data_IF_530998017262
#
_entry.id   IF_530998017262
#
_cell.length_a   1.000
_cell.length_b   1.000
_cell.length_c   1.000
_cell.angle_alpha   90.00
_cell.angle_beta   90.00
_cell.angle_gamma   90.00
#
_symmetry.space_group_name_H-M   'P 1'
#
loop_
_entity.id
_entity.type
_entity.pdbx_description
1 polymer ?
#
# COMPACT_ATOMS: atom_id res chain seq x y z
N UNK A 1 73.19 -60.13 -41.87
CA UNK A 1 71.96 -59.69 -42.70
C UNK A 1 70.82 -59.48 -42.08
N UNK A 2 69.88 -57.94 -42.28
CA UNK A 2 68.55 -58.04 -41.98
C UNK A 2 67.91 -57.70 -40.61
N UNK A 3 68.37 -56.87 -39.77
CA UNK A 3 67.42 -55.58 -39.55
C UNK A 3 66.18 -55.57 -39.44
N UNK A 4 66.29 -55.24 -37.83
CA UNK A 4 64.76 -54.95 -36.90
C UNK A 4 63.89 -53.95 -37.61
N UNK A 5 62.86 -54.22 -37.13
CA UNK A 5 61.69 -53.15 -37.47
C UNK A 5 61.08 -52.96 -35.76
N UNK A 6 60.86 -52.06 -35.05
CA UNK A 6 60.27 -51.34 -34.17
C UNK A 6 58.89 -51.08 -34.92
N UNK A 7 57.88 -51.42 -34.40
CA UNK A 7 56.46 -51.00 -34.70
C UNK A 7 56.11 -49.21 -33.38
N UNK A 8 56.19 -48.67 -34.31
CA UNK A 8 56.18 -47.19 -33.97
C UNK A 8 54.35 -46.79 -33.59
N UNK A 9 54.17 -46.73 -32.11
CA UNK A 9 52.84 -46.08 -31.62
C UNK A 9 52.82 -44.71 -32.37
N UNK A 10 51.98 -44.27 -32.77
CA UNK A 10 51.44 -42.95 -32.86
C UNK A 10 50.59 -42.59 -31.88
N UNK A 11 51.26 -42.03 -30.52
CA UNK A 11 49.80 -41.64 -29.46
C UNK A 11 49.43 -40.56 -29.93
N UNK A 12 48.48 -40.38 -30.72
CA UNK A 12 47.27 -38.81 -30.38
C UNK A 12 46.86 -38.26 -29.50
N UNK A 13 47.52 -37.11 -28.60
CA UNK A 13 46.93 -36.67 -27.91
C UNK A 13 45.67 -36.03 -28.22
N UNK A 14 44.83 -36.39 -27.88
CA UNK A 14 43.66 -35.57 -27.72
C UNK A 14 43.43 -34.20 -26.43
N UNK A 15 43.99 -33.21 -26.55
CA UNK A 15 43.56 -32.25 -25.74
C UNK A 15 42.24 -32.14 -25.89
N UNK A 16 41.24 -32.19 -24.75
CA UNK A 16 39.95 -31.53 -24.66
C UNK A 16 40.03 -30.54 -24.20
N UNK A 17 40.05 -29.24 -24.54
CA UNK A 17 39.62 -28.02 -23.78
C UNK A 17 38.14 -28.30 -23.46
N UNK A 18 38.08 -28.32 -21.96
CA UNK A 18 36.85 -28.14 -21.09
C UNK A 18 36.65 -26.74 -20.81
N UNK A 19 35.61 -26.27 -21.79
CA UNK A 19 35.09 -25.08 -21.77
C UNK A 19 34.41 -25.05 -20.94
N UNK A 20 34.63 -24.22 -20.00
CA UNK A 20 33.63 -24.01 -18.68
C UNK A 20 32.42 -23.37 -18.74
N UNK A 21 31.75 -24.39 -18.04
CA UNK A 21 29.97 -23.10 -18.86
C UNK A 21 30.16 -22.04 -18.48
N UNK A 22 29.63 -21.27 -19.77
CA UNK A 22 29.94 -19.88 -19.80
C UNK A 22 28.97 -19.27 -18.26
N UNK A 23 28.69 -19.09 -17.38
CA UNK A 23 27.68 -18.24 -16.66
C UNK A 23 27.07 -17.24 -17.30
N UNK A 24 26.22 -17.34 -17.97
CA UNK A 24 24.71 -16.79 -18.18
C UNK A 24 24.63 -16.04 -17.06
N UNK A 25 25.10 -14.62 -17.34
CA UNK A 25 24.59 -13.57 -16.57
C UNK A 25 23.21 -13.17 -16.86
N UNK A 26 22.09 -13.91 -16.17
CA UNK A 26 21.01 -13.36 -16.58
C UNK A 26 21.49 -12.12 -16.34
N UNK A 27 21.25 -10.99 -17.24
CA UNK A 27 21.44 -9.56 -17.07
C UNK A 27 20.10 -9.26 -16.24
N UNK A 28 20.66 -8.33 -15.76
CA UNK A 28 19.41 -8.17 -14.44
C UNK A 28 19.03 -6.81 -15.11
N UNK A 29 17.64 -7.33 -15.97
CA UNK A 29 16.88 -6.39 -16.55
C UNK A 29 16.68 -4.60 -15.70
N UNK A 30 17.13 -3.60 -15.82
CA UNK A 30 16.78 -2.56 -15.18
C UNK A 30 15.57 -2.27 -14.16
N UNK A 31 15.72 -2.47 -12.83
CA UNK A 31 14.63 -2.59 -12.29
C UNK A 31 13.46 -1.21 -12.95
N UNK A 32 12.20 -1.35 -12.89
CA UNK A 32 11.76 0.01 -13.60
C UNK A 32 11.16 0.33 -12.49
N UNK A 33 11.40 -0.41 -10.92
CA UNK A 33 10.43 -0.06 -10.37
C UNK A 33 10.41 -1.11 -8.53
N UNK A 34 9.42 -1.10 -7.62
CA UNK A 34 9.41 -1.76 -6.60
C UNK A 34 8.01 -2.16 -6.15
N UNK A 35 8.21 -2.83 -5.51
CA UNK A 35 6.85 -3.75 -4.51
C UNK A 35 7.35 -3.75 -3.09
N UNK A 36 6.73 -3.24 -1.91
CA UNK A 36 6.81 -3.55 -0.73
C UNK A 36 5.77 -3.98 0.00
N UNK A 37 6.14 -5.10 0.47
CA UNK A 37 4.57 -5.78 1.49
C UNK A 37 4.96 -5.91 3.06
N UNK A 38 4.41 -5.39 3.84
CA UNK A 38 4.76 -5.56 5.02
C UNK A 38 4.30 -7.11 5.73
N UNK A 39 5.01 -7.26 6.40
CA UNK A 39 4.25 -8.90 7.25
C UNK A 39 3.50 -9.21 8.32
N UNK A 40 3.38 -7.55 8.98
CA UNK A 40 2.65 -7.68 10.13
C UNK A 40 2.66 -8.55 11.21
N UNK A 41 3.83 -10.01 10.77
CA UNK A 41 3.79 -10.78 11.84
C UNK A 41 4.70 -10.19 13.71
N UNK A 42 4.70 -11.23 14.14
CA UNK A 42 5.47 -10.63 15.66
C UNK A 42 6.74 -10.42 15.39
N UNK A 43 7.61 -10.74 14.23
CA UNK A 43 8.69 -10.35 13.80
C UNK A 43 8.65 -9.40 13.20
N UNK A 44 8.11 -8.50 12.78
CA UNK A 44 7.86 -7.64 11.44
C UNK A 44 8.84 -7.31 10.55
N UNK A 45 8.04 -7.60 9.26
CA UNK A 45 9.14 -7.62 8.28
C UNK A 45 8.85 -7.02 7.09
N UNK A 46 9.62 -5.79 6.05
CA UNK A 46 8.93 -5.96 4.91
C UNK A 46 9.93 -6.83 3.77
N UNK A 47 9.26 -7.31 2.76
CA UNK A 47 9.05 -8.10 1.88
C UNK A 47 9.47 -7.49 0.79
N UNK A 48 10.54 -7.14 0.29
CA UNK A 48 10.34 -6.00 -1.31
C UNK A 48 10.81 -7.18 -2.49
N UNK A 49 10.33 -6.80 -3.35
CA UNK A 49 10.62 -7.07 -4.45
C UNK A 49 10.84 -6.10 -5.76
N UNK A 50 11.49 -6.39 -6.36
CA UNK A 50 11.88 -5.50 -7.63
C UNK A 50 11.14 -5.91 -9.04
N UNK A 51 10.66 -4.90 -9.74
CA UNK A 51 9.56 -4.96 -10.54
C UNK A 51 9.65 -4.26 -11.89
N UNK A 52 9.46 -5.99 -12.70
CA UNK A 52 10.22 -6.08 -13.92
C UNK A 52 9.56 -5.41 -15.11
N UNK A 53 9.67 -4.49 -16.35
CA UNK A 53 9.05 -4.16 -17.09
C UNK A 53 7.71 -4.51 -17.73
N UNK A 54 7.24 -5.93 -17.81
CA UNK A 54 5.99 -6.58 -17.81
C UNK A 54 5.06 -6.03 -16.65
N UNK A 55 5.51 -5.99 -15.47
CA UNK A 55 4.75 -5.86 -14.13
C UNK A 55 4.74 -7.07 -12.92
N UNK A 56 6.01 -8.33 -13.60
CA UNK A 56 5.98 -9.30 -12.62
C UNK A 56 6.83 -8.98 -11.73
N UNK A 57 7.10 -9.82 -10.53
CA UNK A 57 7.89 -9.37 -9.26
C UNK A 57 8.66 -10.63 -9.35
N UNK A 58 10.24 -10.01 -8.57
CA UNK A 58 11.24 -10.80 -8.13
C UNK A 58 11.72 -10.48 -6.72
N UNK A 59 11.58 -11.41 -5.86
CA UNK A 59 11.52 -11.11 -4.43
C UNK A 59 13.28 -10.39 -4.73
N UNK A 60 13.35 -9.31 -3.59
CA UNK A 60 14.96 -8.75 -2.98
C UNK A 60 15.46 -9.07 -2.08
N UNK A 61 14.38 -8.88 -1.25
CA UNK A 61 14.82 -9.12 0.36
C UNK A 61 13.58 -9.40 1.16
N UNK A 62 14.27 -9.48 2.63
CA UNK A 62 13.02 -9.37 3.76
C UNK A 62 14.05 -8.55 4.89
N UNK A 63 13.81 -7.56 5.01
CA UNK A 63 14.18 -6.20 6.06
C UNK A 63 13.42 -6.07 7.02
N UNK A 64 13.80 -6.78 8.25
CA UNK A 64 13.40 -6.15 9.69
C UNK A 64 13.14 -4.92 10.04
N UNK A 65 11.73 -4.93 10.54
CA UNK A 65 11.93 -3.53 10.92
C UNK A 65 12.02 -3.34 12.14
N UNK A 66 12.64 -4.70 13.08
CA UNK A 66 12.83 -4.81 13.82
C UNK A 66 12.01 -3.96 15.21
N UNK A 67 10.27 -3.84 15.40
CA UNK A 67 9.57 -3.67 15.92
C UNK A 67 8.53 -5.17 15.34
N UNK A 68 7.29 -4.80 16.22
CA UNK A 68 6.05 -6.05 16.04
C UNK A 68 4.63 -5.80 15.60
N UNK A 69 4.77 -6.62 14.37
CA UNK A 69 3.11 -6.48 14.12
C UNK A 69 1.92 -7.24 15.04
N UNK A 70 0.94 -7.22 14.75
CA UNK A 70 -0.25 -8.04 15.69
C UNK A 70 -0.37 -9.33 14.85
N UNK A 71 -0.24 -9.82 13.97
CA UNK A 71 -0.36 -11.39 13.17
C UNK A 71 -1.99 -11.00 13.24
N UNK A 72 -2.46 -9.92 13.02
CA UNK A 72 -3.76 -10.18 12.71
C UNK A 72 -4.12 -8.39 12.02
N UNK A 73 -5.17 -9.09 10.64
CA UNK A 73 -5.34 -7.65 9.57
C UNK A 73 -5.50 -6.51 10.42
N UNK A 74 -5.12 -5.02 9.62
CA UNK A 74 -4.66 -4.47 10.25
C UNK A 74 -6.66 -3.35 10.59
N UNK A 75 -7.20 -4.18 9.52
CA UNK A 75 -8.34 -3.93 9.07
C UNK A 75 -8.51 -1.90 8.96
N UNK A 76 -7.36 -1.73 8.03
CA UNK A 76 -7.38 -0.22 7.48
C UNK A 76 -6.16 -0.46 6.11
N UNK A 77 -6.07 1.03 6.04
CA UNK A 77 -5.41 1.10 4.78
C UNK A 77 -4.05 2.09 5.26
N UNK A 78 -3.11 1.47 4.26
CA UNK A 78 -1.71 2.64 4.80
C UNK A 78 -0.68 2.66 5.82
N UNK A 79 -0.96 0.98 6.20
CA UNK A 79 0.17 0.69 7.35
C UNK A 79 1.17 0.64 6.73
N UNK A 80 1.62 0.79 5.18
CA UNK A 80 2.96 1.15 4.43
C UNK A 80 3.16 1.48 3.41
N UNK A 81 3.48 2.97 3.86
CA UNK A 81 3.65 4.28 2.77
C UNK A 81 5.27 4.81 2.38
N UNK A 82 5.24 4.58 0.89
CA UNK A 82 6.39 5.48 0.25
C UNK A 82 6.43 6.78 0.27
N UNK A 83 7.27 7.43 0.53
CA UNK A 83 7.93 9.05 0.19
C UNK A 83 7.53 9.34 -0.82
N UNK A 84 7.08 10.63 -1.98
CA UNK A 84 6.28 10.74 -3.28
C UNK A 84 7.92 10.86 -4.17
N UNK A 85 9.13 10.97 -3.41
CA UNK A 85 9.88 10.70 -4.12
C UNK A 85 10.88 9.00 -4.34
N UNK A 86 10.04 8.21 -3.91
CA UNK A 86 10.66 6.96 -3.41
C UNK A 86 11.92 6.58 -2.33
N UNK A 87 12.26 7.49 -1.78
CA UNK A 87 13.13 7.21 -1.58
C UNK A 87 13.56 6.92 0.24
N UNK A 88 12.28 6.88 0.81
CA UNK A 88 11.89 6.48 1.92
C UNK A 88 10.57 5.50 2.29
N UNK A 89 10.81 4.71 2.99
CA UNK A 89 9.95 3.77 3.26
C UNK A 89 9.13 4.12 4.56
N UNK A 90 7.92 4.15 4.94
CA UNK A 90 7.40 4.19 6.84
C UNK A 90 6.88 3.21 6.80
N UNK A 91 6.78 2.04 7.54
CA UNK A 91 6.21 0.75 8.02
C UNK A 91 5.64 1.44 9.27
N UNK A 92 4.17 0.98 9.57
CA UNK A 92 3.85 0.75 11.24
C UNK A 92 4.15 -0.84 11.83
N UNK A 93 4.30 -0.15 13.18
CA UNK A 93 4.42 -1.80 13.83
C UNK A 93 3.62 -1.20 15.32
N UNK A 94 2.36 -2.03 15.10
CA UNK A 94 1.41 -2.01 16.03
C UNK A 94 1.43 -2.65 17.39
N UNK A 95 2.13 -3.27 16.97
CA UNK A 95 2.10 -4.02 18.82
C UNK A 95 3.22 -3.29 19.60
N UNK A 96 4.12 -2.73 19.14
CA UNK A 96 4.73 -1.67 20.01
C UNK A 96 4.53 -0.10 19.83
N UNK A 97 4.10 0.26 19.59
CA UNK A 97 3.79 1.57 19.17
C UNK A 97 4.70 2.56 18.31
N UNK A 98 6.00 1.61 17.12
CA UNK A 98 6.33 2.10 16.28
C UNK A 98 6.52 2.15 14.90
N UNK A 99 6.70 3.51 13.71
CA UNK A 99 6.90 3.28 12.93
C UNK A 99 8.62 3.40 13.11
N UNK A 100 8.69 2.23 11.71
CA UNK A 100 10.01 1.90 11.25
C UNK A 100 10.33 2.69 10.46
N UNK A 101 11.53 3.87 10.14
CA UNK A 101 11.76 4.50 8.54
C UNK A 101 13.05 3.76 8.33
N UNK A 102 12.56 3.08 6.66
CA UNK A 102 14.23 3.22 5.81
C UNK A 102 14.31 3.80 4.49
N UNK A 103 15.35 3.91 4.23
CA UNK A 103 15.91 4.25 3.33
C UNK A 103 15.50 3.30 2.16
N UNK A 104 15.17 3.38 0.76
CA UNK A 104 15.41 2.67 -0.36
C UNK A 104 16.62 2.75 -1.12
N UNK A 105 17.16 1.78 -1.23
CA UNK A 105 18.65 2.09 -1.54
C UNK A 105 18.24 0.79 -2.63
N UNK A 106 19.20 1.02 -3.78
CA UNK A 106 19.53 0.70 -4.94
C UNK A 106 18.01 -0.23 -5.58
N UNK A 107 17.34 0.87 -5.61
CA UNK A 107 15.52 -0.10 -6.23
C UNK A 107 14.40 -0.58 -5.32
N UNK A 108 15.35 -1.48 -5.08
CA UNK A 108 14.37 -2.59 -3.77
C UNK A 108 14.85 -2.87 -2.94
N UNK A 109 16.18 -2.60 -2.52
CA UNK A 109 16.85 -3.25 -0.95
C UNK A 109 16.22 -1.91 -0.17
N UNK A 110 16.63 -2.38 1.15
CA UNK A 110 15.79 -0.92 2.24
C UNK A 110 17.03 -0.90 3.40
N UNK A 111 17.15 -0.09 3.95
CA UNK A 111 18.43 0.39 5.14
C UNK A 111 17.36 0.86 6.21
N UNK A 112 17.14 0.38 7.14
CA UNK A 112 16.47 0.72 8.74
C UNK A 112 17.52 1.75 8.88
N UNK A 113 16.91 3.05 9.20
CA UNK A 113 17.18 4.67 9.56
C UNK A 113 16.55 5.10 10.59
N UNK A 114 15.66 4.86 11.36
CA UNK A 114 15.24 5.30 12.33
C UNK A 114 13.73 3.95 13.24
N UNK A 115 13.70 4.20 14.01
CA UNK A 115 12.42 3.51 14.91
C UNK A 115 12.41 4.34 15.63
N UNK A 116 10.88 5.18 15.39
CA UNK A 116 10.06 5.72 16.77
C UNK A 116 8.90 5.84 16.95
N UNK A 117 8.81 6.49 18.42
CA UNK A 117 7.21 5.89 19.13
C UNK A 117 6.56 6.96 17.78
N UNK A 118 5.49 6.30 17.61
CA UNK A 118 4.19 7.01 17.00
C UNK A 118 2.96 7.04 17.04
N UNK A 119 2.57 6.68 18.95
CA UNK A 119 0.66 6.69 19.58
C UNK A 119 0.88 5.39 19.48
N UNK A 120 -0.28 5.07 20.30
CA UNK A 120 -0.62 3.78 20.93
C UNK A 120 -1.24 3.09 19.52
N UNK A 121 -0.88 1.75 19.20
CA UNK A 121 -1.09 0.68 18.07
C UNK A 121 -0.91 1.78 17.17
N UNK A 122 -0.17 2.43 15.97
CA UNK A 122 -0.12 3.00 14.99
C UNK A 122 -0.58 1.77 13.77
N UNK A 123 -1.33 2.31 13.26
CA UNK A 123 -1.82 1.14 11.66
C UNK A 123 -2.11 1.85 10.38
N UNK A 124 -1.67 3.56 10.77
CA UNK A 124 -2.06 3.78 9.35
C UNK A 124 -0.75 5.12 9.55
N UNK A 125 -0.42 5.10 8.13
CA UNK A 125 0.18 6.56 7.78
C UNK A 125 0.55 7.65 6.93
N UNK A 126 0.19 8.79 6.72
CA UNK A 126 -0.17 9.46 6.08
C UNK A 126 1.07 10.66 5.99
N UNK A 127 1.82 11.01 4.34
CA UNK A 127 2.63 11.79 4.45
C UNK A 127 1.80 13.14 3.52
N UNK A 128 2.72 14.72 4.17
CA UNK A 128 2.32 15.65 3.46
C UNK A 128 3.23 16.26 1.95
N UNK A 129 2.51 16.63 1.31
CA UNK A 129 3.60 17.49 0.39
C UNK A 129 4.64 18.63 1.31
N UNK A 130 4.26 18.89 2.36
CA UNK A 130 4.45 20.17 2.86
C UNK A 130 5.63 19.94 3.64
N UNK A 131 5.90 18.78 4.08
CA UNK A 131 6.81 18.00 5.00
C UNK A 131 6.44 17.65 6.68
N UNK A 132 5.16 17.56 6.39
CA UNK A 132 4.73 16.55 7.93
C UNK A 132 4.12 15.08 7.67
N UNK A 133 3.89 14.26 8.96
CA UNK A 133 3.40 13.19 8.48
C UNK A 133 2.17 13.21 9.79
N UNK A 134 1.11 12.18 9.57
CA UNK A 134 0.32 11.87 10.85
C UNK A 134 0.25 10.16 10.57
N UNK A 135 0.24 9.93 11.80
CA UNK A 135 -0.06 8.38 12.29
C UNK A 135 -1.33 8.26 12.65
N UNK A 136 -2.59 7.34 12.42
CA UNK A 136 -3.53 6.89 12.92
C UNK A 136 -3.28 5.78 14.06
N UNK A 137 -3.97 6.11 15.05
CA UNK A 137 -3.71 5.07 16.34
C UNK A 137 -5.09 4.17 16.19
N UNK A 138 -4.74 3.05 16.09
CA UNK A 138 -5.83 2.03 16.24
C UNK A 138 -6.20 1.11 17.64
N UNK A 139 -5.71 1.61 18.54
CA UNK A 139 -6.27 1.25 19.99
C UNK A 139 -7.41 1.78 20.35
N UNK A 140 -8.15 1.56 21.66
CA UNK A 140 -9.10 1.49 21.72
C UNK A 140 -9.61 2.91 22.27
N UNK A 141 -8.75 4.26 22.21
CA UNK A 141 -8.85 5.75 22.07
C UNK A 141 -8.43 5.82 20.71
N UNK A 142 -9.42 6.05 19.71
CA UNK A 142 -8.84 6.16 18.54
C UNK A 142 -8.33 7.64 18.10
N UNK A 143 -7.31 8.11 17.84
CA UNK A 143 -6.68 9.02 17.43
C UNK A 143 -5.59 9.28 16.50
N UNK A 144 -5.07 10.58 16.58
CA UNK A 144 -3.59 11.13 15.17
C UNK A 144 -2.47 11.33 16.39
N UNK A 145 -1.34 10.75 15.86
CA UNK A 145 0.17 11.34 16.15
C UNK A 145 0.40 12.14 15.40
N UNK A 146 1.28 13.71 15.37
CA UNK A 146 1.84 13.90 14.23
C UNK A 146 3.57 14.36 14.40
N UNK A 147 4.11 14.08 13.01
CA UNK A 147 5.65 14.47 12.96
C UNK A 147 5.92 15.50 11.86
N UNK A 148 7.00 15.86 12.00
CA UNK A 148 7.72 16.94 11.32
C UNK A 148 8.14 15.81 10.66
N UNK A 149 9.11 15.34 8.97
CA UNK A 149 9.83 14.88 8.47
C UNK A 149 10.56 15.63 7.42
N UNK A 150 11.97 15.02 8.12
CA UNK A 150 13.27 16.02 7.71
C UNK A 150 13.20 14.82 5.53
N UNK A 151 13.00 15.91 4.77
CA UNK A 151 12.73 15.30 3.47
C UNK A 151 13.87 15.19 3.11
N UNK A 152 14.92 15.74 3.64
CA UNK A 152 16.13 15.00 2.77
C UNK A 152 16.80 13.40 3.52
N UNK A 153 16.44 13.27 4.88
CA UNK A 153 16.98 12.28 5.70
C UNK A 153 15.84 10.68 5.67
N UNK A 154 14.45 11.61 5.32
CA UNK A 154 13.37 11.08 5.97
C UNK A 154 12.86 10.68 7.38
N UNK A 155 13.56 10.96 8.10
CA UNK A 155 13.70 10.63 9.85
C UNK A 155 12.81 11.67 10.17
N UNK A 156 11.59 11.24 10.79
CA UNK A 156 10.67 11.59 11.83
C UNK A 156 11.21 12.31 13.08
N UNK A 157 10.49 13.74 12.94
CA UNK A 157 10.60 14.24 14.81
C UNK A 157 8.91 14.08 15.11
N UNK A 158 8.67 13.87 16.57
CA UNK A 158 7.44 14.42 17.03
C UNK A 158 7.33 15.59 17.25
N UNK A 159 5.69 16.16 16.10
CA UNK A 159 5.25 17.39 16.67
C UNK A 159 5.14 17.89 18.16
N UNK A 160 4.37 16.54 18.58
CA UNK A 160 3.91 16.98 20.16
C UNK A 160 4.02 15.30 20.64
N UNK A 161 3.86 15.07 22.16
CA UNK A 161 3.88 13.63 22.70
C UNK A 161 2.59 13.65 23.00
N UNK A 162 1.59 14.13 21.94
CA UNK A 162 0.62 13.32 22.63
C UNK A 162 -0.77 13.17 21.37
N UNK A 163 -1.34 12.28 21.30
CA UNK A 163 -1.94 11.76 20.52
C UNK A 163 -3.66 12.84 20.18
N UNK A 164 -3.86 13.46 19.09
CA UNK A 164 -5.13 13.85 19.45
C UNK A 164 -6.50 13.20 18.96
N UNK A 165 -7.54 13.27 19.44
CA UNK A 165 -8.73 11.97 19.47
C UNK A 165 -9.22 12.64 18.32
N UNK A 166 -10.28 11.32 17.73
CA UNK A 166 -10.83 11.31 16.77
C UNK A 166 -11.83 11.74 17.19
N UNK A 167 -13.23 12.17 16.46
CA UNK A 167 -14.61 12.56 16.88
C UNK A 167 -15.25 11.52 17.36
N UNK A 168 -14.89 9.96 16.96
CA UNK A 168 -15.26 8.36 17.55
C UNK A 168 -14.31 8.03 18.74
N UNK A 169 -14.65 8.31 20.05
CA UNK A 169 -13.72 8.19 20.95
C UNK A 169 -13.93 6.60 21.28
N UNK A 170 -14.22 5.20 20.36
CA UNK A 170 -14.18 3.85 20.69
C UNK A 170 -14.61 3.71 18.98
N UNK A 171 -13.68 2.93 18.68
CA UNK A 171 -13.82 2.41 17.26
C UNK A 171 -12.40 1.80 16.50
N UNK A 172 -12.89 1.26 15.29
CA UNK A 172 -11.91 0.38 14.75
C UNK A 172 -11.73 1.59 13.47
N UNK A 173 -10.97 2.46 13.43
CA UNK A 173 -10.41 3.61 12.24
C UNK A 173 -10.49 2.97 10.84
N UNK A 174 -10.47 3.69 9.90
CA UNK A 174 -10.62 3.52 8.32
C UNK A 174 -9.39 3.44 8.16
N UNK A 175 -9.01 4.99 7.60
CA UNK A 175 -7.43 5.77 7.33
C UNK A 175 -7.11 7.17 7.98
N UNK A 176 -6.51 7.39 8.14
CA UNK A 176 -5.73 8.59 7.97
C UNK A 176 -5.34 9.34 6.42
N UNK A 177 -5.46 10.18 6.03
CA UNK A 177 -4.77 10.28 4.70
C UNK A 177 -4.87 12.44 4.64
N UNK A 178 -3.93 12.76 4.38
CA UNK A 178 -3.26 13.91 3.58
C UNK A 178 -4.54 13.95 2.35
N UNK A 179 -5.12 16.19 2.68
CA UNK A 179 -5.11 16.61 1.55
C UNK A 179 -4.25 17.00 0.61
N UNK A 180 -4.48 17.27 -0.46
CA UNK A 180 -2.90 17.95 -1.26
C UNK A 180 -2.31 19.01 -0.70
N UNK A 181 -3.08 19.52 -0.19
CA UNK A 181 -2.72 21.05 0.03
C UNK A 181 -1.73 21.24 1.26
N UNK A 182 -1.85 19.69 2.18
CA UNK A 182 -0.56 19.47 3.19
C UNK A 182 -1.27 20.16 4.39
N UNK A 183 -2.75 20.91 4.54
CA UNK A 183 -3.13 21.68 5.55
C UNK A 183 -4.88 21.13 5.82
N UNK A 184 -4.98 19.99 5.25
CA UNK A 184 -5.93 18.79 5.74
C UNK A 184 -5.78 17.65 5.76
N UNK A 185 -6.72 16.98 6.94
CA UNK A 185 -6.04 15.83 7.42
C UNK A 185 -7.58 15.15 7.26
N UNK A 186 -7.51 13.71 6.62
CA UNK A 186 -8.80 13.50 6.57
C UNK A 186 -8.90 12.04 7.58
N UNK A 187 -9.65 11.49 8.33
CA UNK A 187 -9.58 10.84 9.06
C UNK A 187 -11.10 9.76 8.68
N UNK A 188 -11.43 8.70 8.47
CA UNK A 188 -12.13 7.84 8.33
C UNK A 188 -12.54 6.69 9.49
N UNK A 189 -14.00 7.12 9.87
CA UNK A 189 -14.43 6.41 11.44
C UNK A 189 -15.32 5.27 11.01
N UNK A 190 -14.98 3.94 10.46
CA UNK A 190 -16.12 2.58 10.18
C UNK A 190 -16.96 2.60 11.42
N UNK A 191 -16.86 2.90 12.90
CA UNK A 191 -17.97 2.72 13.57
C UNK A 191 -19.30 3.38 13.62
N UNK A 192 -19.29 4.73 13.51
CA UNK A 192 -19.56 5.94 13.43
C UNK A 192 -20.37 6.25 11.68
N UNK A 193 -19.83 5.44 11.01
CA UNK A 193 -19.92 5.93 9.75
C UNK A 193 -19.80 7.31 9.62
N UNK A 194 -18.43 7.86 10.25
CA UNK A 194 -18.40 9.34 9.88
C UNK A 194 -17.01 9.70 9.09
N UNK A 195 -16.74 10.97 8.43
CA UNK A 195 -15.44 11.06 7.98
C UNK A 195 -14.92 12.62 8.77
N UNK A 196 -14.04 12.72 9.48
CA UNK A 196 -13.49 13.80 10.06
C UNK A 196 -12.68 14.51 9.03
N UNK A 197 -12.75 15.95 9.45
CA UNK A 197 -11.83 17.01 8.57
C UNK A 197 -10.59 17.85 10.21
N UNK A 198 -9.62 17.58 10.14
CA UNK A 198 -8.48 18.58 10.70
C UNK A 198 -7.83 19.48 9.89
N UNK A 199 -7.67 20.96 10.72
CA UNK A 199 -6.91 21.34 9.74
C UNK A 199 -5.33 21.17 10.19
N UNK A 200 -4.50 21.19 9.60
CA UNK A 200 -3.03 21.06 10.23
C UNK A 200 -1.97 22.39 9.27
N UNK A 201 -1.47 23.53 10.84
CA UNK A 201 -1.04 24.32 10.67
C UNK A 201 -0.17 24.71 9.53
N UNK A 202 0.53 26.01 9.25
CA UNK A 202 1.93 25.74 8.76
C UNK A 202 3.23 25.16 9.59
N UNK A 203 2.88 25.27 10.63
CA UNK A 203 4.12 24.35 11.43
C UNK A 203 4.04 22.91 11.79
N UNK A 204 2.60 22.37 11.49
CA UNK A 204 2.47 20.98 10.88
C UNK A 204 1.09 20.52 12.06
N UNK A 205 1.25 21.43 13.39
CA UNK A 205 0.12 21.45 14.20
C UNK A 205 -1.10 20.78 13.76
N UNK A 206 -1.79 20.07 14.47
CA UNK A 206 -3.18 19.72 13.89
C UNK A 206 -3.88 20.32 14.86
N UNK A 207 -5.01 20.77 14.80
CA UNK A 207 -6.22 21.15 15.48
C UNK A 207 -6.04 19.90 16.62
N UNK A 208 -6.78 20.35 18.18
CA UNK A 208 -6.90 19.17 18.94
C UNK A 208 -7.80 18.65 19.04
N UNK A 209 -8.55 18.62 17.46
CA UNK A 209 -9.63 18.15 17.59
C UNK A 209 -10.52 18.20 16.15
N UNK A 210 -11.33 17.58 15.37
CA UNK A 210 -11.90 17.57 13.83
C UNK A 210 -12.57 18.95 14.04
N UNK A 211 -12.24 20.13 12.89
CA UNK A 211 -12.81 21.24 12.77
C UNK A 211 -14.12 20.69 12.84
N UNK A 212 -14.47 19.53 11.43
CA UNK A 212 -15.97 19.38 11.01
C UNK A 212 -16.05 17.50 11.03
N UNK A 213 -17.15 16.70 11.35
CA UNK A 213 -17.20 15.67 11.31
C UNK A 213 -18.55 15.53 9.98
N UNK A 214 -18.40 14.92 9.51
CA UNK A 214 -20.17 14.58 8.91
C UNK A 214 -20.16 13.11 8.39
N UNK A 215 -21.29 12.87 7.98
CA UNK A 215 -21.53 11.52 7.77
C UNK A 215 -21.35 11.30 6.59
N UNK A 216 -20.62 9.78 6.52
CA UNK A 216 -20.23 9.48 5.21
C UNK A 216 -21.22 9.43 4.14
N UNK A 217 -21.55 9.32 2.98
CA UNK A 217 -22.43 8.41 2.00
C UNK A 217 -22.70 7.65 2.32
N UNK A 218 -21.97 6.49 2.62
CA UNK A 218 -22.11 5.76 3.14
C UNK A 218 -21.94 4.23 3.84
N UNK A 219 -22.09 3.47 4.92
CA UNK A 219 -21.51 2.51 5.63
C UNK A 219 -20.32 2.40 5.91
N UNK A 220 -19.84 2.43 6.99
CA UNK A 220 -18.31 2.07 7.10
C UNK A 220 -17.55 2.01 6.41
N UNK A 221 -16.89 3.81 6.31
CA UNK A 221 -16.02 4.52 5.40
C UNK A 221 -14.28 3.75 6.05
N UNK A 222 -13.85 3.08 5.06
CA UNK A 222 -12.62 2.34 5.29
C UNK A 222 -11.64 3.06 4.51
N UNK A 223 -11.02 2.75 3.58
CA UNK A 223 -9.78 3.05 2.88
C UNK A 223 -10.70 4.29 2.05
N UNK A 224 -9.42 5.63 2.16
CA UNK A 224 -9.62 6.95 1.76
C UNK A 224 -8.08 7.20 1.05
N UNK A 225 -8.23 7.79 0.19
CA UNK A 225 -7.36 8.75 -0.97
C UNK A 225 -7.22 10.07 -1.33
N UNK A 226 -6.72 10.99 -1.56
CA UNK A 226 -6.43 11.65 -2.21
C UNK A 226 -6.23 11.89 -4.21
N UNK A 227 -6.81 11.79 -4.77
CA UNK A 227 -6.05 12.81 -6.42
C UNK A 227 -5.66 13.67 -6.03
N UNK A 228 -4.85 14.04 -7.08
CA UNK A 228 -4.17 15.52 -7.89
C UNK A 228 -5.56 16.35 -7.70
N UNK A 229 -6.19 15.95 -8.17
CA UNK A 229 -7.88 16.66 -8.29
C UNK A 229 -8.08 17.28 -7.18
N UNK A 230 -7.62 17.10 -5.97
CA UNK A 230 -8.20 17.60 -4.72
C UNK A 230 -9.39 16.85 -4.95
N UNK A 231 -10.13 15.56 -5.12
CA UNK A 231 -10.94 14.85 -5.09
C UNK A 231 -10.67 14.00 -3.67
N UNK A 232 -11.19 13.56 -3.00
CA UNK A 232 -10.91 12.70 -1.80
C UNK A 232 -12.29 11.24 -2.41
N UNK A 233 -11.19 10.03 -2.46
CA UNK A 233 -12.20 8.56 -2.73
C UNK A 233 -12.38 8.09 -1.77
N UNK A 234 -13.56 7.13 -0.68
CA UNK A 234 -13.56 6.86 0.34
C UNK A 234 -14.58 5.61 -0.23
N UNK A 235 -13.95 4.32 0.31
CA UNK A 235 -14.61 2.81 0.04
C UNK A 235 -14.95 3.08 1.35
N UNK A 236 -16.64 2.87 1.02
CA UNK A 236 -17.94 2.32 1.75
C UNK A 236 -17.71 0.67 1.93
N UNK A 237 -17.29 -0.31 3.17
CA UNK A 237 -17.38 -1.09 3.15
C UNK A 237 -18.62 -1.74 2.77
N UNK A 238 -19.96 -1.32 3.53
CA UNK A 238 -21.22 -1.98 3.66
C UNK A 238 -21.49 -2.77 4.86
N UNK A 239 -22.46 -3.58 4.59
CA UNK A 239 -22.42 -4.43 5.43
C UNK A 239 -22.56 -5.92 4.83
N UNK A 240 -21.53 -7.06 5.70
CA UNK A 240 -21.39 -8.51 4.87
C UNK A 240 -22.93 -9.15 4.04
N UNK A 241 -24.08 -8.55 5.14
CA UNK A 241 -25.56 -9.76 4.79
C UNK A 241 -25.91 -8.80 3.51
N UNK A 242 -25.38 -7.24 2.74
CA UNK A 242 -26.49 -6.60 1.95
C UNK A 242 -25.81 -6.64 0.55
N UNK A 243 -24.43 -6.94 0.54
CA UNK A 243 -23.68 -6.72 -0.81
C UNK A 243 -23.91 -5.15 -1.26
N UNK A 244 -23.64 -4.40 -0.24
CA UNK A 244 -23.71 -2.51 -0.67
C UNK A 244 -22.67 -1.68 -0.29
N UNK A 245 -21.65 -2.98 -0.73
CA UNK A 245 -20.09 -2.18 -0.73
C UNK A 245 -19.66 -0.74 -1.58
N UNK A 246 -19.05 0.09 -1.64
CA UNK A 246 -19.22 1.31 -3.15
C UNK A 246 -18.60 2.08 -3.16
N UNK A 247 -17.62 3.00 -3.69
CA UNK A 247 -17.09 4.15 -3.66
C UNK A 247 -18.02 5.25 -3.39
N UNK A 248 -17.29 6.19 -2.77
CA UNK A 248 -17.92 7.50 -2.55
C UNK A 248 -16.53 8.31 -3.28
N UNK A 249 -16.81 9.89 -3.92
CA UNK A 249 -16.67 10.88 -3.77
C UNK A 249 -16.53 12.20 -2.92
N UNK A 250 -15.74 12.57 -2.85
CA UNK A 250 -16.17 14.32 -2.06
C UNK A 250 -14.49 15.38 -2.56
N UNK A 251 -15.36 16.21 -2.48
CA UNK A 251 -14.57 17.40 -2.78
C UNK A 251 -14.55 18.28 -1.24
N UNK A 252 -13.37 18.92 -0.42
CA UNK A 252 -13.42 19.31 0.38
C UNK A 252 -13.60 20.95 0.34
N UNK A 253 -14.64 21.90 0.77
CA UNK A 253 -15.01 22.55 0.47
C UNK A 253 -14.08 23.72 1.15
N UNK A 254 -13.23 24.53 1.05
CA UNK A 254 -11.99 25.21 2.07
C UNK A 254 -12.78 26.89 2.39
N UNK A 255 -12.08 27.17 3.57
CA UNK A 255 -12.80 27.95 4.48
C UNK A 255 -12.27 28.16 6.08
N UNK A 256 -13.20 29.04 6.74
CA UNK A 256 -12.39 28.72 7.92
C UNK A 256 -13.39 27.38 8.88
N UNK A 257 -14.25 26.73 8.30
CA UNK A 257 -14.58 25.29 8.37
C UNK A 257 -14.79 24.51 7.56
N UNK A 258 -13.85 24.15 7.05
CA UNK A 258 -13.49 23.13 5.43
C UNK A 258 -14.42 21.60 5.87
N UNK A 259 -15.44 21.75 5.03
CA UNK A 259 -16.18 20.54 5.11
C UNK A 259 -16.23 19.48 3.68
N UNK A 260 -16.34 18.45 3.64
CA UNK A 260 -16.33 17.04 2.85
C UNK A 260 -17.95 17.44 2.28
N UNK A 261 -17.76 17.55 0.67
CA UNK A 261 -19.05 17.50 0.23
C UNK A 261 -19.35 16.42 -1.01
N UNK A 262 -20.02 15.64 -0.98
CA UNK A 262 -20.40 14.23 -1.51
C UNK A 262 -20.48 14.75 -3.07
N UNK A 263 -19.86 14.17 -4.79
CA UNK A 263 -19.32 14.46 -5.67
C UNK A 263 -20.39 12.96 -6.10
N UNK A 264 -20.21 11.87 -5.43
CA UNK A 264 -20.73 10.63 -5.54
C UNK A 264 -21.38 9.86 -4.28
N UNK A 265 -22.36 9.60 -4.18
CA UNK A 265 -22.84 9.08 -3.21
C UNK A 265 -22.61 7.43 -3.14
N UNK A 266 -21.69 6.78 -2.93
CA UNK A 266 -21.18 5.62 -2.55
C UNK A 266 -22.23 5.06 -3.76
N UNK A 267 -21.81 4.63 -4.64
CA UNK A 267 -21.20 4.26 -6.08
C UNK A 267 -21.00 2.69 -6.46
N UNK A 268 -22.58 1.95 -5.76
CA UNK A 268 -22.86 0.34 -5.38
C UNK A 268 -21.77 -0.78 -6.53
N UNK A 269 -21.11 -1.42 -5.87
CA UNK A 269 -20.33 -2.39 -6.80
C UNK A 269 -20.89 -3.70 -7.02
N UNK A 270 -21.96 -3.88 -6.23
CA UNK A 270 -22.44 -5.09 -5.72
C UNK A 270 -21.81 -6.11 -4.99
N UNK A 271 -20.47 -5.94 -3.98
CA UNK A 271 -19.64 -6.25 -3.48
C UNK A 271 -20.12 -5.86 -1.86
N UNK A 272 -19.24 -7.14 -1.15
CA UNK A 272 -19.54 -6.49 0.82
C UNK A 272 -18.04 -6.57 0.73
N UNK A 273 -17.78 -6.02 2.33
CA UNK A 273 -16.61 -5.64 2.92
C UNK A 273 -15.32 -5.14 1.56
N UNK A 274 -15.72 -3.89 0.90
CA UNK A 274 -15.13 -3.01 0.18
C UNK A 274 -13.91 -2.67 1.12
N UNK A 275 -12.79 -2.65 1.37
CA UNK A 275 -12.20 -2.21 2.23
C UNK A 275 -10.90 -1.13 1.71
N UNK A 276 -10.25 -1.80 0.80
CA UNK A 276 -8.67 -0.64 -0.01
C UNK A 276 -9.36 -0.16 -1.28
N UNK A 277 -9.10 0.91 -1.34
CA UNK A 277 -9.19 2.18 -2.83
C UNK A 277 -7.62 2.37 -3.39
N UNK A 278 -7.31 2.80 -4.70
CA UNK A 278 -6.34 3.52 -5.38
C UNK A 278 -6.93 4.15 -6.26
N UNK A 279 -6.74 4.94 -6.28
CA UNK A 279 -6.60 5.82 -8.35
C UNK A 279 -5.45 6.21 -8.98
N UNK A 280 -5.82 5.69 -10.17
CA UNK A 280 -4.66 5.86 -11.12
C UNK A 280 -4.48 7.31 -10.86
N UNK A 281 -2.75 8.36 -11.59
CA UNK A 281 -2.10 9.03 -11.65
C UNK A 281 -2.40 9.83 -12.17
N UNK A 282 -3.35 9.84 -13.29
CA UNK A 282 -4.21 10.59 -14.21
C UNK A 282 -5.56 10.08 -13.75
N UNK A 283 -5.79 9.96 -12.60
CA UNK A 283 -7.33 10.11 -12.43
C UNK A 283 -8.40 9.70 -13.02
N UNK A 284 -8.13 8.46 -14.25
CA UNK A 284 -9.26 8.02 -14.84
C UNK A 284 -9.90 6.81 -14.41
N UNK A 285 -9.36 6.24 -13.32
CA UNK A 285 -9.93 5.18 -12.98
C UNK A 285 -9.74 5.09 -11.45
N UNK A 286 -10.90 4.08 -10.95
CA UNK A 286 -10.23 4.28 -9.25
C UNK A 286 -11.04 2.02 -9.20
N UNK A 287 -9.70 2.05 -8.32
CA UNK A 287 -10.20 0.17 -8.00
C UNK A 287 -10.08 0.02 -6.42
N UNK A 288 -11.38 -1.02 -6.13
CA UNK A 288 -11.60 -0.99 -4.85
C UNK A 288 -11.21 -2.60 -4.86
N UNK A 289 -10.81 -3.00 -3.73
CA UNK A 289 -10.78 -4.29 -3.19
C UNK A 289 -11.37 -4.92 -2.22
N UNK A 290 -11.93 -5.96 -1.95
CA UNK A 290 -13.24 -6.49 -1.70
C UNK A 290 -12.69 -7.73 -0.77
N UNK A 291 -12.82 -7.66 0.83
CA UNK A 291 -11.84 -9.07 1.61
C UNK A 291 -12.79 -10.36 1.31
N UNK A 292 -14.18 -10.26 1.94
CA UNK A 292 -14.87 -11.79 1.85
C UNK A 292 -15.16 -11.62 0.12
N UNK A 293 -15.06 -11.31 -0.64
CA UNK A 293 -15.49 -11.71 -2.20
C UNK A 293 -14.74 -12.13 -3.24
N UNK A 294 -13.03 -11.66 -2.53
CA UNK A 294 -12.04 -11.95 -3.61
C UNK A 294 -12.20 -10.66 -4.95
N UNK A 295 -13.01 -9.98 -4.67
CA UNK A 295 -13.28 -8.92 -6.10
C UNK A 295 -12.31 -8.33 -5.52
N UNK A 296 -11.83 -7.48 -6.77
CA UNK A 296 -11.40 -5.89 -7.42
C UNK A 296 -12.46 -5.44 -8.48
N UNK A 297 -13.24 -4.24 -8.03
CA UNK A 297 -14.27 -3.58 -8.83
C UNK A 297 -13.38 -2.58 -9.53
N UNK A 298 -13.91 -2.10 -10.35
CA UNK A 298 -13.21 -1.08 -11.19
C UNK A 298 -14.66 0.44 -11.55
N UNK A 299 -13.99 1.40 -11.59
CA UNK A 299 -14.88 2.31 -12.05
C UNK A 299 -14.24 3.61 -12.73
N UNK A 300 -14.89 4.10 -13.47
CA UNK A 300 -14.37 5.49 -14.36
C UNK A 300 -14.28 6.26 -13.24
N UNK A 301 -13.61 7.54 -13.59
CA UNK A 301 -13.90 8.46 -12.96
C UNK A 301 -13.72 9.68 -13.96
N UNK A 302 -14.27 10.88 -13.70
CA UNK A 302 -14.78 11.94 -14.56
C UNK A 302 -13.36 13.07 -13.75
N UNK A 303 -13.72 14.22 -14.86
CA UNK A 303 -13.19 15.28 -14.77
C UNK A 303 -13.71 16.00 -13.74
N UNK A 304 -14.55 16.24 -12.97
CA UNK A 304 -15.16 16.81 -11.80
C UNK A 304 -15.32 15.80 -11.19
N UNK A 305 -14.43 14.62 -10.72
CA UNK A 305 -14.09 14.05 -9.41
C UNK A 305 -15.47 12.66 -9.20
N UNK A 306 -16.41 12.68 -10.26
CA UNK A 306 -17.35 11.64 -9.71
C UNK A 306 -16.62 10.53 -10.64
N UNK A 307 -16.93 9.29 -9.44
CA UNK A 307 -17.09 8.26 -10.10
C UNK A 307 -18.53 7.23 -10.72
N UNK A 308 -17.99 6.77 -11.85
CA UNK A 308 -19.15 5.72 -12.02
C UNK A 308 -18.48 4.52 -11.99
N UNK A 309 -19.89 3.22 -11.54
CA UNK A 309 -18.85 1.96 -11.67
C UNK A 309 -18.61 1.01 -13.07
N UNK A 310 -17.21 1.04 -13.93
CA UNK A 310 -17.62 -0.23 -15.20
C UNK A 310 -17.81 -1.47 -14.22
N UNK A 311 -16.95 -2.13 -13.87
CA UNK A 311 -18.17 -3.40 -13.30
C UNK A 311 -17.51 -3.84 -11.90
N UNK A 312 -18.70 -4.35 -11.13
CA UNK A 312 -18.54 -5.24 -9.86
C UNK A 312 -17.46 -6.03 -9.71
N UNK A 313 -17.05 -6.94 -10.69
CA UNK A 313 -15.98 -7.42 -10.30
C UNK A 313 -14.92 -7.62 -12.09
N UNK A 314 -13.76 -6.52 -11.65
CA UNK A 314 -13.20 -6.43 -12.73
C UNK A 314 -11.75 -7.89 -12.38
N UNK A 315 -11.71 -8.10 -11.71
CA UNK A 315 -11.01 -9.27 -11.53
C UNK A 315 -11.30 -9.98 -10.37
N UNK A 316 -10.76 -11.51 -10.26
CA UNK A 316 -10.98 -12.39 -9.04
C UNK A 316 -9.76 -12.75 -8.35
N UNK A 317 -9.32 -12.83 -6.82
CA UNK A 317 -8.14 -12.85 -6.59
C UNK A 317 -8.05 -14.24 -6.42
N UNK A 318 -9.01 -15.31 -6.07
CA UNK A 318 -8.98 -16.61 -6.50
C UNK A 318 -10.29 -16.45 -4.69
N UNK A 319 -10.51 -17.75 -4.81
CA UNK A 319 -11.56 -17.88 -3.30
C UNK A 319 -10.77 -18.38 -2.42
N UNK A 320 -10.66 -17.75 -0.89
CA UNK A 320 -10.05 -17.88 0.27
C UNK A 320 -8.60 -17.21 -0.29
N UNK A 321 -8.64 -16.08 -0.69
CA UNK A 321 -7.11 -15.30 -1.27
C UNK A 321 -7.22 -14.28 -0.15
N UNK A 322 -8.26 -13.88 0.65
CA UNK A 322 -8.38 -12.95 1.47
C UNK A 322 -7.67 -11.47 0.74
N UNK A 323 -7.91 -10.45 -0.15
CA UNK A 323 -7.54 -9.82 -1.05
C UNK A 323 -7.27 -8.30 0.42
N UNK A 324 -6.16 -7.85 0.97
CA UNK A 324 -5.75 -7.08 1.84
C UNK A 324 -4.53 -6.00 1.19
N UNK A 325 -5.15 -4.36 1.24
CA UNK A 325 -4.37 -3.25 0.05
C UNK A 325 -4.14 -3.63 -1.14
N UNK A 326 -3.62 -2.12 -1.86
CA UNK A 326 -3.73 -2.26 -2.96
C UNK A 326 -2.65 -1.38 -3.23
N UNK A 327 -1.78 -1.29 -4.23
CA UNK A 327 -0.62 -0.69 -5.25
C UNK A 327 -0.79 -0.21 -6.48
N UNK A 328 -0.05 0.92 -6.67
CA UNK A 328 -0.18 1.13 -8.35
C UNK A 328 1.17 1.11 -8.20
N UNK A 329 1.97 0.86 -9.79
CA UNK A 329 3.27 1.69 -10.10
C UNK A 329 3.22 2.91 -10.58
N UNK A 330 4.26 4.33 -10.44
CA UNK A 330 4.28 5.42 -10.37
C UNK A 330 3.47 5.49 -11.74
N UNK A 331 3.23 5.12 -12.69
CA UNK A 331 3.25 5.65 -13.87
C UNK A 331 1.39 4.68 -14.26
N UNK A 332 1.16 4.24 -13.44
CA UNK A 332 -0.53 3.58 -13.38
C UNK A 332 -0.52 2.43 -14.29
N UNK A 333 0.40 1.83 -14.84
CA UNK A 333 0.57 0.63 -15.20
C UNK A 333 -0.06 -0.56 -15.24
N UNK A 334 0.20 -0.79 -13.80
CA UNK A 334 0.11 -2.10 -13.13
C UNK A 334 -0.25 -1.84 -11.51
N UNK A 335 -1.71 -2.48 -11.49
CA UNK A 335 -1.84 -2.79 -10.36
C UNK A 335 -1.80 -4.32 -9.49
N UNK A 336 -1.24 -3.72 -8.33
CA UNK A 336 -0.99 -4.93 -7.09
C UNK A 336 -2.21 -4.93 -6.49
N UNK A 337 -1.92 -6.16 -5.59
CA UNK A 337 -2.99 -6.71 -4.42
C UNK A 337 -1.72 -7.77 -3.41
N UNK A 338 -1.99 -7.68 -2.43
CA UNK A 338 -1.78 -8.73 -0.87
C UNK A 338 -2.71 -9.43 -0.72
N UNK A 339 -2.28 -10.72 -0.78
CA UNK A 339 -3.09 -11.56 -0.44
C UNK A 339 -3.19 -13.16 0.79
N UNK A 340 -3.42 -12.15 2.00
CA UNK A 340 -2.83 -12.84 3.27
C UNK A 340 -3.30 -14.29 2.95
N UNK A 341 -4.71 -14.77 2.51
CA UNK A 341 -5.10 -15.87 2.58
C UNK A 341 -3.86 -17.06 1.89
N UNK A 342 -3.19 -16.40 0.90
CA UNK A 342 -2.63 -17.30 -0.42
C UNK A 342 -0.65 -16.87 0.48
N UNK A 343 -0.62 -15.78 0.95
CA UNK A 343 0.87 -15.44 0.84
C UNK A 343 1.48 -14.87 -0.08
N UNK A 344 1.12 -14.06 -1.14
CA UNK A 344 1.25 -13.91 -2.39
C UNK A 344 0.65 -12.19 -2.51
N UNK A 345 1.44 -11.89 -3.71
CA UNK A 345 0.92 -10.62 -4.35
C UNK A 345 0.09 -10.89 -5.94
N UNK A 346 -0.53 -10.48 -6.30
CA UNK A 346 -1.79 -10.68 -7.48
C UNK A 346 -0.84 -9.02 -7.97
N UNK A 347 -0.91 -9.28 -9.58
CA UNK A 347 -0.62 -8.43 -10.38
C UNK A 347 -1.52 -8.21 -11.44
N UNK A 348 -1.90 -6.86 -11.92
CA UNK A 348 -2.41 -6.99 -13.68
C UNK A 348 -1.72 -5.86 -14.07
N UNK A 349 -2.02 -5.63 -15.52
CA UNK A 349 -1.53 -4.49 -16.14
C UNK A 349 -3.18 -3.89 -16.67
N UNK A 350 -3.12 -2.41 -16.01
CA UNK A 350 -4.59 -1.53 -16.68
C UNK A 350 -4.23 -1.59 -18.14
N UNK A 351 -5.19 -1.37 -18.69
CA UNK A 351 -5.64 -1.80 -19.99
C UNK A 351 -6.05 -0.07 -19.98
N UNK A 352 -5.82 0.69 -21.35
CA UNK A 352 -6.60 1.80 -21.35
C UNK A 352 -7.60 2.05 -21.62
N UNK A 353 -8.49 0.79 -21.06
CA UNK A 353 -10.28 1.22 -21.13
C UNK A 353 -10.53 0.93 -19.60
N UNK A 354 -9.46 0.80 -18.69
CA UNK A 354 -9.76 0.43 -17.20
C UNK A 354 -9.66 -1.01 -17.33
N UNK A 355 -9.36 -2.06 -17.63
CA UNK A 355 -9.76 -3.18 -17.57
C UNK A 355 -8.71 -3.90 -16.81
N UNK A 356 -8.27 -5.13 -16.09
CA UNK A 356 -7.38 -5.66 -15.68
C UNK A 356 -7.03 -6.94 -16.53
N UNK A 357 -5.74 -6.87 -16.93
CA UNK A 357 -4.89 -8.03 -17.58
C UNK A 357 -4.36 -8.62 -16.56
N UNK A 358 -4.73 -10.08 -15.98
CA UNK A 358 -3.80 -10.60 -15.03
C UNK A 358 -2.06 -10.76 -15.72
N UNK A 359 -1.17 -10.89 -14.92
CA UNK A 359 0.05 -10.98 -14.64
C UNK A 359 0.40 -12.25 -13.67
N UNK A 360 -0.12 -12.67 -13.01
CA UNK A 360 0.01 -13.57 -12.38
C UNK A 360 -0.80 -13.45 -10.43
N UNK A 361 -0.88 -14.12 -9.64
CA UNK A 361 -1.58 -13.99 -8.65
C UNK A 361 -0.47 -14.89 -7.57
N UNK A 362 0.52 -15.01 -7.93
CA UNK A 362 1.38 -16.20 -6.73
C UNK A 362 2.65 -15.22 -6.27
N UNK A 363 3.20 -14.01 -6.84
CA UNK A 363 4.31 -13.63 -6.55
C UNK A 363 4.70 -13.59 -5.00
N UNK A 364 5.51 -14.10 -4.50
CA UNK A 364 6.00 -13.98 -3.43
C UNK A 364 5.44 -15.34 -2.34
N UNK A 365 4.55 -15.94 -2.76
CA UNK A 365 4.55 -17.28 -2.40
C UNK A 365 5.37 -18.37 -1.31
N UNK A 366 5.25 -18.30 -0.73
CA UNK A 366 6.18 -19.01 0.25
C UNK A 366 7.34 -18.44 0.33
N UNK A 367 7.26 -17.52 0.08
CA UNK A 367 9.21 -16.32 0.55
C UNK A 367 8.50 -15.34 1.26
N UNK A 368 8.07 -15.93 2.68
CA UNK A 368 7.39 -14.78 3.70
C UNK A 368 7.05 -14.06 4.05
N UNK A 369 6.19 -13.66 2.70
CA UNK A 369 4.60 -13.35 2.99
C UNK A 369 3.95 -14.07 3.83
N UNK A 370 3.30 -13.97 4.89
CA UNK A 370 2.58 -14.60 6.06
C UNK A 370 1.40 -15.16 5.47
N UNK A 371 0.96 -16.84 5.90
CA UNK A 371 -0.59 -16.60 5.47
C UNK A 371 -1.41 -16.99 6.12
N UNK A 372 -2.51 -16.11 6.49
CA UNK A 372 -3.30 -16.30 7.33
C UNK A 372 -3.12 -15.00 9.08
N UNK A 373 -1.52 -14.69 8.82
CA UNK A 373 -1.01 -14.04 10.30
C UNK A 373 -1.31 -12.48 9.57
N UNK A 374 -2.23 -12.10 8.99
CA UNK A 374 -2.28 -10.58 8.93
C UNK A 374 -1.40 -9.52 8.36
N UNK A 375 -0.84 -10.11 7.30
CA UNK A 375 0.11 -9.29 6.22
C UNK A 375 -0.40 -8.31 5.72
N UNK A 376 -0.78 -6.97 6.04
CA UNK A 376 -1.57 -5.70 6.00
C UNK A 376 -0.17 -4.65 5.91
N UNK A 377 -0.66 -4.12 4.66
CA UNK A 377 0.49 -3.13 4.06
C UNK A 377 1.08 -3.35 2.04
N UNK A 378 0.89 -2.41 2.20
CA UNK A 378 1.56 -2.47 0.24
C UNK A 378 1.93 -1.20 -0.30
N UNK A 379 3.04 -1.28 -0.76
CA UNK A 379 3.41 0.26 -1.59
C UNK A 379 3.85 -0.07 -2.70
N UNK A 380 3.64 0.36 -3.73
CA UNK A 380 4.60 0.03 -4.77
C UNK A 380 5.46 1.48 -5.78
N UNK A 381 5.88 1.42 -6.68
CA UNK A 381 6.46 2.54 -7.69
C UNK A 381 7.03 2.02 -8.53
#
# INVERSE_FOLDING_TARGET
>A
MKFSTLASLSLTSLTAVLAAPSSASYGRSPSKGAVFALTNAVDNAVIAFSRNEDGSLVKTGTFPTGGHGQGVDFDTQGGLQLSADHRFLYAVNPADDHVTVFEVVSGSSLKKIQSVYAGDQPLSISLSSTGFAYVLDGSVASGIFGFKVDRQTGLLSPLTNATIATSSPIGVPGTVTFAPDGHSLIVTNKVSSTIDVFSVASNGHASLGPLTSVASSGLRPFGAIYGKSNTLYVVESGLPALGNAGLSTYHLNGGESPVLEPLTKSEKNQQTDGCWVVVTPDEKFAYTASFITAAISSYSVAKNGTATLIKGVEAFTGEGSEPVDLALSSDGAYLYNLLRGSGAIAAWKIQADGSLKSIGGSFGKGQGIPVADGASGLAAY
#
